data_IF_084849389649
#
_entry.id   IF_084849389649
#
_cell.length_a   1.000
_cell.length_b   1.000
_cell.length_c   1.000
_cell.angle_alpha   90.00
_cell.angle_beta   90.00
_cell.angle_gamma   90.00
#
_symmetry.space_group_name_H-M   'P 1'
#
loop_
_entity.id
_entity.type
_entity.pdbx_description
1 polymer ?
#
# COMPACT_ATOMS: atom_id res chain seq x y z
N UNK A 1 -20.07 8.57 -9.13
CA UNK A 1 -19.56 8.21 -10.40
C UNK A 1 -18.79 6.83 -10.19
N UNK A 2 -19.02 5.42 -10.55
CA UNK A 2 -18.86 4.47 -10.04
C UNK A 2 -17.39 3.93 -10.40
N UNK A 3 -16.76 4.69 -11.48
CA UNK A 3 -15.46 4.27 -11.68
C UNK A 3 -14.23 4.82 -10.56
N UNK A 4 -14.72 6.22 -10.05
CA UNK A 4 -13.92 6.61 -8.98
C UNK A 4 -14.72 6.45 -7.46
N UNK A 5 -15.86 6.24 -7.49
CA UNK A 5 -16.21 6.07 -6.08
C UNK A 5 -16.36 4.31 -5.28
N UNK A 6 -16.26 3.42 -6.56
CA UNK A 6 -16.98 2.21 -6.27
C UNK A 6 -15.66 1.53 -6.89
N UNK A 7 -15.40 1.50 -8.11
CA UNK A 7 -13.98 0.95 -8.89
C UNK A 7 -12.20 1.45 -8.58
N UNK A 8 -12.57 2.85 -8.00
CA UNK A 8 -11.35 3.00 -7.65
C UNK A 8 -10.46 3.34 -8.35
N UNK A 9 -10.51 2.85 -9.95
CA UNK A 9 -9.69 3.13 -11.09
C UNK A 9 -9.42 4.54 -11.64
N UNK A 10 -10.40 5.48 -11.05
CA UNK A 10 -9.94 7.01 -11.61
C UNK A 10 -9.51 7.36 -10.06
N UNK A 11 -9.09 8.78 -10.06
CA UNK A 11 -8.91 9.48 -8.89
C UNK A 11 -9.79 10.72 -9.39
N UNK A 12 -10.74 10.88 -8.18
CA UNK A 12 -11.08 12.42 -8.24
C UNK A 12 -11.27 13.10 -6.93
N UNK A 13 -10.88 13.81 -7.12
CA UNK A 13 -10.44 15.42 -6.07
C UNK A 13 -11.61 16.35 -6.44
N UNK A 14 -11.93 16.96 -5.12
CA UNK A 14 -12.78 18.13 -4.94
C UNK A 14 -14.14 17.57 -4.66
N UNK A 15 -15.26 18.60 -4.78
CA UNK A 15 -16.36 18.21 -4.09
C UNK A 15 -17.36 18.58 -4.98
N UNK A 16 -18.40 18.38 -5.50
CA UNK A 16 -19.83 18.34 -6.11
C UNK A 16 -19.31 18.37 -7.88
N UNK A 17 -19.83 20.40 -8.03
CA UNK A 17 -19.66 20.80 -9.86
C UNK A 17 -17.96 21.15 -10.00
N UNK A 18 -17.05 21.05 -9.10
CA UNK A 18 -16.27 20.83 -9.01
C UNK A 18 -15.17 19.84 -9.32
N UNK A 19 -15.66 19.11 -8.94
CA UNK A 19 -14.87 17.35 -9.11
C UNK A 19 -13.81 16.82 -10.42
N UNK A 20 -12.98 17.12 -10.11
CA UNK A 20 -11.95 16.62 -11.23
C UNK A 20 -11.65 15.65 -11.26
N UNK A 21 -11.20 14.56 -12.27
CA UNK A 21 -11.28 13.54 -12.72
C UNK A 21 -9.84 13.42 -13.12
N UNK A 22 -8.88 12.19 -12.53
CA UNK A 22 -7.65 11.77 -13.36
C UNK A 22 -7.28 10.35 -13.71
N UNK A 23 -6.75 10.39 -14.89
CA UNK A 23 -6.27 8.62 -14.78
C UNK A 23 -5.30 8.93 -14.10
N UNK A 24 -5.10 7.33 -13.40
CA UNK A 24 -4.16 6.81 -12.53
C UNK A 24 -3.47 5.62 -13.07
N UNK A 25 -1.88 5.25 -13.30
CA UNK A 25 -1.52 4.60 -13.40
C UNK A 25 -1.24 3.44 -12.77
N UNK A 26 -1.28 2.01 -13.28
CA UNK A 26 -1.39 0.87 -13.42
C UNK A 26 -0.66 1.04 -11.68
N UNK A 27 0.75 1.06 -12.07
CA UNK A 27 1.70 1.01 -10.67
C UNK A 27 2.52 2.60 -10.58
N UNK A 28 2.84 3.33 -9.35
CA UNK A 28 2.22 3.00 -8.58
C UNK A 28 0.63 3.61 -8.27
N UNK A 29 -0.33 3.78 -7.70
CA UNK A 29 -1.53 3.65 -8.41
C UNK A 29 -3.09 3.44 -8.35
N UNK A 30 -3.17 1.97 -9.33
CA UNK A 30 -4.41 1.64 -9.27
C UNK A 30 -4.31 0.42 -8.47
N UNK A 31 -3.23 0.00 -8.13
CA UNK A 31 -2.74 -1.29 -7.19
C UNK A 31 -3.50 -0.73 -5.61
N UNK A 32 -2.83 0.85 -5.36
CA UNK A 32 -3.01 0.75 -3.81
C UNK A 32 -4.90 1.29 -3.58
N UNK A 33 -5.12 1.92 -4.79
CA UNK A 33 -6.60 2.91 -4.20
C UNK A 33 -7.78 1.93 -4.58
N UNK A 34 -7.53 0.56 -5.74
CA UNK A 34 -8.66 -0.39 -5.46
C UNK A 34 -8.04 -1.01 -4.32
N UNK A 35 -7.11 -1.67 -4.14
CA UNK A 35 -6.86 -2.72 -2.87
C UNK A 35 -6.93 -2.11 -1.38
N UNK A 36 -7.32 -0.73 -1.19
CA UNK A 36 -7.27 -0.15 0.24
C UNK A 36 -8.15 -0.66 0.96
N UNK A 37 -7.61 -1.74 1.63
CA UNK A 37 -9.17 -2.42 3.06
C UNK A 37 -8.69 -2.52 4.08
N UNK A 38 -9.96 -2.48 4.90
CA UNK A 38 -9.68 -2.73 6.64
C UNK A 38 -9.82 -4.29 6.84
N UNK A 39 -10.90 -5.31 6.21
CA UNK A 39 -11.13 -6.61 6.38
C UNK A 39 -11.01 -7.56 4.92
N UNK A 40 -10.59 -8.36 4.67
CA UNK A 40 -10.66 -9.44 3.41
C UNK A 40 -12.30 -9.52 2.91
N UNK A 41 -13.51 -9.36 3.93
CA UNK A 41 -14.85 -9.40 4.35
C UNK A 41 -15.55 -8.25 3.04
N UNK A 42 -14.58 -7.07 2.95
CA UNK A 42 -15.15 -6.47 1.57
C UNK A 42 -14.40 -6.14 0.45
N UNK A 43 -13.89 -7.36 0.01
CA UNK A 43 -13.59 -7.90 -1.14
C UNK A 43 -14.72 -8.47 -2.00
N UNK A 44 -14.89 -7.56 -3.13
CA UNK A 44 -15.57 -7.44 -3.90
C UNK A 44 -15.40 -8.58 -5.38
N UNK A 45 -15.95 -9.08 -6.11
CA UNK A 45 -15.63 -9.70 -7.36
C UNK A 45 -14.87 -8.81 -8.27
N UNK A 46 -14.70 -7.43 -8.29
CA UNK A 46 -14.03 -6.43 -9.00
C UNK A 46 -12.40 -6.79 -8.11
N UNK A 47 -12.33 -6.58 -6.87
CA UNK A 47 -10.73 -6.77 -6.71
C UNK A 47 -10.28 -8.09 -6.83
N UNK A 48 -11.09 -9.04 -6.73
CA UNK A 48 -10.49 -10.28 -7.00
C UNK A 48 -10.33 -10.61 -8.60
N UNK A 49 -10.82 -10.25 -9.53
CA UNK A 49 -10.57 -10.31 -10.52
C UNK A 49 -9.98 -9.13 -11.20
N UNK A 50 -9.61 -8.11 -10.65
CA UNK A 50 -8.09 -7.07 -10.29
C UNK A 50 -6.84 -8.04 -10.56
N UNK A 51 -6.92 -8.51 -9.34
CA UNK A 51 -5.83 -9.41 -8.86
C UNK A 51 -5.53 -10.41 -9.89
N UNK A 52 -6.15 -11.09 -10.14
CA UNK A 52 -6.22 -12.20 -10.75
C UNK A 52 -5.33 -11.88 -12.11
N UNK A 53 -5.97 -10.82 -13.37
CA UNK A 53 -5.46 -10.09 -14.18
C UNK A 53 -4.31 -9.20 -13.66
N UNK A 54 -3.71 -8.83 -12.68
CA UNK A 54 -2.86 -7.71 -12.74
C UNK A 54 -1.55 -8.29 -12.13
N UNK A 55 -1.91 -9.79 -11.12
CA UNK A 55 -0.80 -10.04 -11.10
C UNK A 55 0.33 -11.08 -12.27
N UNK A 56 -0.19 -11.81 -13.28
CA UNK A 56 0.15 -12.10 -14.12
C UNK A 56 0.92 -10.71 -15.07
N UNK A 57 0.30 -9.68 -15.14
CA UNK A 57 0.60 -8.88 -15.81
C UNK A 57 2.21 -7.91 -15.07
N UNK A 58 1.83 -7.99 -14.05
CA UNK A 58 3.34 -7.32 -13.08
C UNK A 58 4.23 -8.46 -13.60
N UNK A 59 4.18 -9.67 -13.27
CA UNK A 59 4.96 -10.77 -13.19
C UNK A 59 5.77 -10.97 -14.39
N UNK A 60 5.05 -10.06 -15.76
CA UNK A 60 5.63 -10.43 -17.22
C UNK A 60 6.95 -9.25 -17.19
N UNK A 61 7.09 -8.17 -16.14
CA UNK A 61 7.78 -7.06 -15.87
C UNK A 61 7.43 -5.94 -16.40
N UNK A 62 6.13 -5.64 -16.98
CA UNK A 62 5.25 -4.38 -17.57
C UNK A 62 5.72 -3.22 -17.18
N UNK A 63 6.21 -3.19 -15.42
CA UNK A 63 6.78 -2.09 -14.46
C UNK A 63 7.73 -1.68 -14.88
N UNK A 64 8.71 -2.48 -15.34
CA UNK A 64 10.39 -2.59 -15.99
C UNK A 64 10.63 -1.77 -17.18
N UNK A 65 9.57 -2.45 -18.29
CA UNK A 65 9.30 -2.37 -19.95
C UNK A 65 8.53 -1.26 -19.66
N UNK A 66 7.86 -0.65 -19.43
CA UNK A 66 7.32 0.83 -19.77
C UNK A 66 7.22 1.99 -18.77
N UNK A 67 8.50 1.82 -17.69
CA UNK A 67 8.38 3.06 -16.85
C UNK A 67 9.67 3.50 -17.15
N UNK A 68 10.34 2.68 -17.78
CA UNK A 68 12.14 3.21 -17.98
C UNK A 68 13.51 3.40 -17.53
N UNK A 69 12.99 3.81 -16.37
CA UNK A 69 13.56 4.18 -14.96
C UNK A 69 12.96 3.37 -14.05
N UNK A 70 13.63 2.49 -13.17
CA UNK A 70 13.06 2.33 -11.46
C UNK A 70 12.33 3.88 -10.87
N UNK A 71 11.02 4.05 -10.54
CA UNK A 71 10.80 4.93 -9.55
C UNK A 71 11.45 5.13 -8.83
N UNK A 72 11.76 6.06 -7.79
CA UNK A 72 12.94 6.65 -7.26
C UNK A 72 12.36 6.16 -5.69
N UNK A 73 11.20 5.79 -5.81
CA UNK A 73 10.20 5.70 -4.13
C UNK A 73 9.99 3.93 -4.34
N UNK A 74 10.67 3.25 -5.37
CA UNK A 74 10.58 1.77 -5.02
C UNK A 74 11.96 1.41 -4.86
N UNK A 75 12.30 0.85 -3.84
CA UNK A 75 13.93 0.19 -3.90
C UNK A 75 13.70 -1.51 -3.53
N UNK A 76 14.48 -2.29 -4.49
CA UNK A 76 14.82 -4.00 -4.21
C UNK A 76 15.63 -3.99 -3.30
N UNK A 77 15.55 -5.09 -2.07
CA UNK A 77 16.63 -5.09 -0.98
C UNK A 77 16.68 -6.90 -1.28
N UNK A 78 17.75 -7.08 -2.20
CA UNK A 78 18.11 -8.27 -2.22
C UNK A 78 18.25 -9.59 -0.76
N UNK A 79 17.72 -10.17 -1.14
CA UNK A 79 17.49 -11.18 0.31
C UNK A 79 18.58 -12.55 -0.12
N UNK A 80 19.75 -12.15 0.86
CA UNK A 80 20.93 -13.52 0.83
C UNK A 80 22.16 -12.70 0.50
N UNK A 81 22.18 -11.67 -0.28
CA UNK A 81 23.04 -11.10 -0.07
C UNK A 81 23.59 -9.79 0.76
N UNK A 82 24.91 -10.32 1.42
CA UNK A 82 25.24 -9.20 2.38
C UNK A 82 25.26 -7.89 1.71
N UNK A 83 24.51 -6.74 2.00
CA UNK A 83 24.45 -5.44 1.86
C UNK A 83 26.08 -4.52 2.20
N UNK A 84 27.04 -4.30 1.08
CA UNK A 84 27.50 -3.47 1.54
C UNK A 84 26.74 -2.16 2.38
N UNK A 85 27.76 -1.67 3.01
CA UNK A 85 26.76 -0.61 4.07
C UNK A 85 26.49 0.13 3.88
N UNK A 86 24.84 0.16 3.44
CA UNK A 86 24.18 1.42 2.96
C UNK A 86 23.73 2.62 3.24
N UNK A 87 24.71 3.74 3.20
CA UNK A 87 24.52 4.81 4.24
C UNK A 87 23.60 5.69 3.89
N UNK A 88 22.47 5.42 3.26
CA UNK A 88 21.16 5.71 2.95
C UNK A 88 19.91 4.84 3.41
N UNK A 89 20.54 3.72 4.26
CA UNK A 89 19.25 2.93 4.45
C UNK A 89 19.23 2.94 5.71
N UNK A 90 18.25 3.61 6.74
CA UNK A 90 17.87 4.14 7.95
C UNK A 90 17.69 3.14 9.00
N UNK A 91 18.53 2.37 9.84
CA UNK A 91 17.73 1.25 10.84
C UNK A 91 16.18 1.63 11.37
N UNK A 92 15.98 0.47 11.40
CA UNK A 92 14.32 0.23 11.70
C UNK A 92 13.78 0.88 12.91
N UNK A 93 14.66 0.94 13.75
CA UNK A 93 14.99 1.89 15.41
C UNK A 93 14.99 3.17 15.22
N UNK A 94 15.39 3.85 13.56
CA UNK A 94 14.72 5.18 14.17
C UNK A 94 13.43 5.57 13.16
N UNK A 95 12.26 4.63 12.85
CA UNK A 95 11.45 5.22 12.22
C UNK A 95 9.96 5.87 13.20
N UNK A 96 10.91 5.89 14.22
CA UNK A 96 10.12 7.24 15.14
C UNK A 96 10.59 8.55 14.98
N UNK A 97 11.62 8.80 14.43
CA UNK A 97 12.41 10.23 14.80
C UNK A 97 11.43 10.51 13.37
N UNK A 98 11.35 9.60 11.95
CA UNK A 98 10.70 9.68 10.63
C UNK A 98 9.40 10.07 10.96
N UNK A 99 8.63 9.61 11.97
CA UNK A 99 7.05 9.60 11.98
C UNK A 99 6.99 10.38 12.95
N UNK A 100 8.00 10.91 13.85
CA UNK A 100 7.35 11.95 14.58
C UNK A 100 7.24 13.52 14.29
N UNK A 101 7.24 13.53 12.51
CA UNK A 101 6.53 15.21 11.78
C UNK A 101 5.55 14.95 11.38
N UNK A 102 4.84 13.28 11.83
CA UNK A 102 3.09 13.41 11.04
C UNK A 102 2.26 13.04 13.01
N UNK A 103 0.70 13.44 12.46
CA UNK A 103 0.14 13.70 13.43
C UNK A 103 -1.22 12.82 13.05
N UNK A 104 -1.06 12.43 11.84
CA UNK A 104 -2.52 11.33 11.76
C UNK A 104 -2.15 10.22 10.84
N UNK A 105 -2.82 9.06 11.55
CA UNK A 105 -1.85 7.67 10.69
C UNK A 105 -3.23 6.80 10.39
N UNK A 106 -3.21 6.03 9.55
CA UNK A 106 -4.00 4.94 9.36
C UNK A 106 -3.06 3.52 8.76
N UNK A 107 -4.00 2.54 9.08
CA UNK A 107 -3.53 1.40 8.69
C UNK A 107 -4.90 0.58 7.94
N UNK A 108 -4.18 -0.42 7.25
CA UNK A 108 -5.03 -1.11 6.14
C UNK A 108 -4.20 -2.44 6.42
N UNK A 109 -4.95 -3.71 5.10
CA UNK A 109 -4.22 -5.00 5.37
C UNK A 109 -3.44 -4.58 4.61
N UNK A 110 -2.41 -5.26 4.08
CA UNK A 110 -1.26 -5.10 3.03
C UNK A 110 -1.49 -5.90 2.03
N UNK A 111 -1.71 -4.80 1.01
CA UNK A 111 -2.31 -5.05 -0.70
C UNK A 111 -1.83 -6.07 -1.36
N UNK A 112 -0.53 -6.48 -1.35
CA UNK A 112 0.36 -7.26 -1.08
C UNK A 112 -0.06 -8.01 -0.94
N UNK A 113 -0.22 -8.93 0.46
CA UNK A 113 -0.52 -9.92 1.25
C UNK A 113 -2.27 -10.35 1.26
N UNK A 114 -2.96 -9.15 0.74
CA UNK A 114 -4.24 -9.85 0.58
C UNK A 114 -4.08 -9.86 -0.91
N UNK A 115 -3.64 -9.53 -1.57
CA UNK A 115 -3.19 -10.28 -3.16
C UNK A 115 -2.52 -11.68 -3.40
N UNK A 116 -2.16 -11.77 -2.81
CA UNK A 116 -1.39 -13.02 -2.31
C UNK A 116 -2.65 -14.10 -1.81
N UNK A 117 -3.30 -13.70 -0.41
CA UNK A 117 -4.40 -14.61 -0.44
C UNK A 117 -5.32 -14.59 -1.52
N UNK A 118 -5.77 -14.07 -2.21
CA UNK A 118 -7.13 -14.22 -3.75
C UNK A 118 -6.48 -14.86 -4.60
N UNK A 119 -5.06 -15.44 -4.24
CA UNK A 119 -4.35 -15.88 -5.44
C UNK A 119 -4.21 -17.50 -4.79
N UNK A 120 -4.10 -17.80 -3.79
CA UNK A 120 -3.91 -18.50 -3.17
C UNK A 120 -2.65 -18.92 -1.96
N UNK A 121 -1.69 -17.72 -2.33
CA UNK A 121 0.14 -17.66 -2.21
C UNK A 121 0.23 -16.93 -1.08
N UNK A 122 -0.91 -16.70 0.03
CA UNK A 122 -0.43 -16.48 1.87
C UNK A 122 0.40 -17.02 2.08
N UNK A 123 1.32 -15.77 2.75
CA UNK A 123 2.82 -16.95 3.19
C UNK A 123 1.96 -16.92 4.83
N UNK A 124 0.93 -16.61 5.70
CA UNK A 124 0.38 -16.77 6.72
C UNK A 124 1.16 -15.09 7.87
N UNK A 125 1.66 -14.40 7.36
CA UNK A 125 2.41 -13.31 8.14
C UNK A 125 1.40 -12.22 8.28
N UNK A 126 1.36 -11.40 9.47
CA UNK A 126 0.28 -10.42 9.88
C UNK A 126 -0.18 -9.49 8.55
N UNK A 127 -1.41 -9.64 8.18
CA UNK A 127 -2.34 -9.03 7.12
C UNK A 127 -2.64 -7.46 7.58
N UNK A 128 -2.00 -6.68 8.73
CA UNK A 128 -2.15 -5.30 9.02
C UNK A 128 -0.94 -5.18 9.22
N UNK A 129 -0.60 -3.99 8.03
CA UNK A 129 0.91 -3.82 7.92
C UNK A 129 0.67 -2.10 6.81
N UNK A 130 -0.39 -1.92 6.30
CA UNK A 130 0.27 -1.24 5.04
C UNK A 130 -0.03 0.50 5.55
N UNK A 131 0.24 1.47 6.08
CA UNK A 131 0.53 2.39 7.14
C UNK A 131 0.30 3.84 6.05
N UNK A 132 -0.45 4.52 6.01
CA UNK A 132 -0.44 5.97 5.51
C UNK A 132 -0.04 6.69 6.75
N UNK A 133 0.00 7.96 6.12
CA UNK A 133 0.46 9.58 7.04
C UNK A 133 -0.17 10.37 6.95
N UNK A 134 -0.57 11.38 7.35
CA UNK A 134 -0.67 12.98 7.45
C UNK A 134 -2.43 13.05 6.38
N UNK A 135 -2.50 13.92 5.61
CA UNK A 135 -4.30 14.05 4.93
C UNK A 135 -4.51 12.97 4.59
N UNK A 136 -3.68 11.98 3.66
CA UNK A 136 -4.23 10.79 3.21
C UNK A 136 -4.95 9.81 4.34
N UNK A 137 -3.99 9.74 5.44
CA UNK A 137 -4.87 8.96 6.64
C UNK A 137 -6.38 9.36 6.66
N UNK A 138 -6.33 10.64 7.87
CA UNK A 138 -7.44 11.14 7.53
C UNK A 138 -8.60 10.90 6.54
N UNK A 139 -8.22 11.04 5.13
CA UNK A 139 -9.14 11.13 3.75
C UNK A 139 -9.88 9.50 4.07
N UNK A 140 -8.68 8.33 4.13
CA UNK A 140 -8.96 7.01 3.47
C UNK A 140 -9.64 6.68 5.16
N UNK A 141 -9.52 7.08 6.24
CA UNK A 141 -10.22 7.02 7.25
C UNK A 141 -11.63 7.47 7.25
N UNK A 142 -11.94 8.01 7.34
CA UNK A 142 -13.47 9.42 6.84
C UNK A 142 -14.08 8.11 5.81
N UNK A 143 -13.54 7.61 4.57
CA UNK A 143 -13.75 6.97 3.93
C UNK A 143 -14.10 5.19 3.96
N UNK A 144 -13.92 5.15 5.10
CA UNK A 144 -13.46 4.03 5.87
C UNK A 144 -12.70 2.65 5.30
N UNK A 145 -12.18 3.19 4.18
CA UNK A 145 -11.36 1.89 3.98
C UNK A 145 -9.48 1.95 4.87
N UNK A 146 -9.42 2.96 5.86
CA UNK A 146 -8.06 2.40 6.46
C UNK A 146 -8.62 2.75 7.88
N UNK A 147 -8.48 2.33 9.19
CA UNK A 147 -8.54 2.47 10.36
C UNK A 147 -7.64 3.58 10.93
N UNK A 148 -7.90 4.44 11.47
CA UNK A 148 -7.05 5.47 12.54
C UNK A 148 -6.39 4.52 13.16
N UNK A 149 -5.61 5.41 13.81
CA UNK A 149 -4.30 4.49 14.65
C UNK A 149 -3.62 5.68 15.38
N UNK A 150 -3.04 5.64 16.29
CA UNK A 150 -1.76 6.12 17.24
C UNK A 150 -0.41 6.18 16.61
N UNK A 151 0.73 6.91 16.40
CA UNK A 151 2.12 6.62 16.21
C UNK A 151 2.44 5.59 16.99
N UNK A 152 2.14 5.42 18.33
CA UNK A 152 2.27 4.11 19.45
C UNK A 152 2.00 2.91 18.22
N UNK A 153 0.87 2.54 17.81
CA UNK A 153 0.27 1.68 17.05
C UNK A 153 1.08 1.34 15.96
N UNK A 154 1.61 2.47 14.98
CA UNK A 154 1.93 2.27 13.92
C UNK A 154 3.24 1.62 14.73
N UNK A 155 4.47 2.36 15.20
CA UNK A 155 5.47 1.62 15.97
C UNK A 155 5.54 0.29 16.05
N UNK A 156 4.29 -0.49 17.08
CA UNK A 156 4.62 -1.16 17.27
C UNK A 156 4.12 -2.56 15.86
N UNK A 157 3.21 -2.62 15.17
CA UNK A 157 2.75 -2.60 13.73
C UNK A 157 3.82 -3.47 12.92
N UNK A 158 5.13 -2.13 13.34
CA UNK A 158 6.28 -2.03 12.45
C UNK A 158 7.23 -2.82 13.11
N UNK A 159 7.53 -2.73 14.44
CA UNK A 159 7.96 -3.70 15.31
C UNK A 159 7.78 -5.47 14.82
N UNK A 160 6.59 -5.80 14.97
CA UNK A 160 5.90 -7.11 14.45
C UNK A 160 6.45 -7.02 13.27
N UNK A 161 6.20 -6.44 12.01
CA UNK A 161 6.40 -6.62 10.50
C UNK A 161 7.55 -6.97 10.77
N UNK A 162 8.82 -6.43 11.01
CA UNK A 162 10.42 -6.82 11.44
C UNK A 162 10.42 -7.99 12.14
N UNK A 163 9.83 -8.31 13.12
CA UNK A 163 9.78 -9.58 13.91
C UNK A 163 9.71 -10.61 13.06
N UNK A 164 8.44 -10.22 12.15
CA UNK A 164 7.82 -11.04 10.87
C UNK A 164 8.77 -11.57 10.02
N UNK A 165 9.76 -10.78 9.46
CA UNK A 165 10.48 -10.66 8.57
C UNK A 165 10.34 -9.68 7.33
N UNK A 166 9.01 -8.79 7.94
CA UNK A 166 8.79 -7.81 6.44
C UNK A 166 9.28 -6.99 6.72
N UNK A 167 8.48 -6.20 5.86
CA UNK A 167 8.96 -4.90 5.07
C UNK A 167 8.70 -3.67 6.99
N UNK A 168 9.21 -3.50 7.68
CA UNK A 168 8.86 -2.16 8.48
C UNK A 168 8.76 -0.90 7.63
#
# INVERSE_FOLDING_TARGET
MKLADEKRIILAFGKGEKRKYFLQPLIPGAWETILVRTSLDSLTDWHKKFVELFVPLYDTGFTTLHLGKRSPGIRYLPVGQSLEYNPMALPSDRLGEIFDQYHDFAVGLCQCRMGAEIIGQYCGRPMENCITMGPLALRESEAGHMRRITLKDALEIKTEAEASGLVS
#
